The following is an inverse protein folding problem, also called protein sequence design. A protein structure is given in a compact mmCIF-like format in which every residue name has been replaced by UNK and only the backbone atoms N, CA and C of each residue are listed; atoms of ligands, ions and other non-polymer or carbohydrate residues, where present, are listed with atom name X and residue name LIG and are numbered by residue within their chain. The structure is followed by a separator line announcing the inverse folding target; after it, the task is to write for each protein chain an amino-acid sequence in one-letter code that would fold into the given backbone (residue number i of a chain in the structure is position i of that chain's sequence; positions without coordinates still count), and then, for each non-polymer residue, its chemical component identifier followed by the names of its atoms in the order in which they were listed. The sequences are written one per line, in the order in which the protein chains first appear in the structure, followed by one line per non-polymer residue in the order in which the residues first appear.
data_IF_269854810528
#
_entry.id   IF_269854810528
#
_cell.length_a   1.000
_cell.length_b   1.000
_cell.length_c   1.000
_cell.angle_alpha   90.00
_cell.angle_beta   90.00
_cell.angle_gamma   90.00
#
_symmetry.space_group_name_H-M   'P 1'
#
loop_
_entity.id
_entity.type
_entity.pdbx_description
1 polymer ?
#
# COMPACT_ATOMS: atom_id res chain seq x y z
N UNK A 1 -64.89 -39.06 -8.90
CA UNK A 1 -63.66 -39.58 -9.07
C UNK A 1 -62.88 -38.47 -10.10
N UNK A 2 -62.29 -37.71 -9.10
CA UNK A 2 -60.84 -37.88 -9.17
C UNK A 2 -59.98 -38.16 -10.20
N UNK A 3 -58.94 -37.23 -10.66
CA UNK A 3 -57.73 -37.04 -10.71
C UNK A 3 -57.31 -35.53 -11.48
N UNK A 4 -56.45 -35.15 -10.90
CA UNK A 4 -55.12 -35.03 -10.07
C UNK A 4 -54.21 -34.58 -10.58
N UNK A 5 -53.90 -32.72 -10.25
CA UNK A 5 -53.32 -31.90 -11.55
C UNK A 5 -51.72 -32.05 -10.29
N UNK A 6 -50.67 -32.74 -10.40
CA UNK A 6 -49.98 -32.75 -9.45
C UNK A 6 -49.01 -31.51 -9.77
N UNK A 7 -48.54 -31.05 -8.14
CA UNK A 7 -48.07 -29.72 -7.81
C UNK A 7 -46.01 -29.50 -8.68
N UNK A 8 -45.56 -28.74 -8.82
CA UNK A 8 -44.55 -28.28 -8.30
C UNK A 8 -43.30 -28.81 -9.32
N UNK A 9 -42.63 -27.97 -9.81
CA UNK A 9 -40.87 -27.76 -10.01
C UNK A 9 -40.51 -26.43 -10.57
N UNK A 10 -40.91 -25.54 -9.80
CA UNK A 10 -40.21 -24.03 -9.86
C UNK A 10 -38.75 -24.47 -9.74
N UNK A 11 -37.86 -24.83 -10.49
CA UNK A 11 -36.45 -24.84 -10.43
C UNK A 11 -35.81 -23.44 -10.08
N UNK A 12 -35.30 -23.38 -9.41
CA UNK A 12 -34.38 -22.02 -8.95
C UNK A 12 -33.49 -22.24 -9.91
N UNK A 13 -33.08 -21.48 -10.62
CA UNK A 13 -32.18 -20.98 -11.30
C UNK A 13 -30.91 -21.12 -10.27
N UNK A 14 -29.63 -22.17 -10.49
CA UNK A 14 -28.96 -21.52 -9.47
C UNK A 14 -28.10 -20.19 -9.85
N UNK A 15 -27.90 -19.53 -9.11
CA UNK A 15 -28.28 -18.34 -9.05
C UNK A 15 -26.53 -18.39 -9.65
N UNK A 16 -26.29 -17.47 -10.62
CA UNK A 16 -24.76 -17.27 -11.26
C UNK A 16 -23.89 -16.05 -9.35
N UNK A 17 -23.24 -17.04 -9.51
CA UNK A 17 -22.17 -16.18 -8.31
C UNK A 17 -22.08 -14.81 -9.21
N UNK A 18 -21.95 -13.80 -8.18
CA UNK A 18 -21.81 -12.20 -8.88
C UNK A 18 -20.40 -11.95 -9.00
N UNK A 19 -20.63 -11.68 -10.23
CA UNK A 19 -19.07 -10.87 -10.24
C UNK A 19 -18.53 -9.76 -9.53
N UNK A 20 -18.72 -9.95 -8.47
CA UNK A 20 -17.31 -9.10 -7.53
C UNK A 20 -16.09 -9.45 -6.80
N UNK A 21 -15.28 -8.80 -7.29
CA UNK A 21 -13.75 -9.48 -7.03
C UNK A 21 -12.79 -10.00 -8.22
N UNK A 22 -13.22 -9.89 -9.35
CA UNK A 22 -12.58 -10.03 -10.50
C UNK A 22 -11.34 -8.91 -10.63
N UNK A 23 -11.02 -7.62 -9.94
CA UNK A 23 -9.96 -6.79 -10.02
C UNK A 23 -8.93 -7.66 -9.78
N UNK A 24 -8.30 -8.54 -8.66
CA UNK A 24 -7.50 -9.44 -9.04
C UNK A 24 -6.56 -10.28 -9.71
N UNK A 25 -7.38 -10.59 -11.41
CA UNK A 25 -6.91 -11.08 -12.45
C UNK A 25 -5.52 -10.84 -13.11
N UNK A 26 -5.24 -9.58 -12.72
CA UNK A 26 -4.00 -9.33 -13.62
C UNK A 26 -2.60 -9.57 -12.52
N UNK A 27 -3.05 -9.64 -11.00
CA UNK A 27 -1.92 -10.02 -10.54
C UNK A 27 -1.84 -11.08 -9.78
N UNK A 28 -1.69 -12.24 -10.30
CA UNK A 28 -1.52 -13.62 -9.69
C UNK A 28 -2.26 -14.53 -8.53
N UNK A 29 -3.55 -14.13 -8.34
CA UNK A 29 -4.32 -14.44 -7.82
C UNK A 29 -4.23 -13.62 -6.29
N UNK A 30 -3.67 -12.44 -6.29
CA UNK A 30 -3.57 -11.43 -5.12
C UNK A 30 -4.28 -10.46 -5.01
N UNK A 31 -5.48 -10.44 -4.08
CA UNK A 31 -6.02 -9.65 -4.01
C UNK A 31 -5.56 -8.19 -2.81
N UNK A 32 -5.60 -7.02 -3.22
CA UNK A 32 -5.52 -6.11 -2.24
C UNK A 32 -6.56 -5.21 -1.16
N UNK A 33 -7.40 -5.64 -1.60
CA UNK A 33 -9.03 -5.72 -0.64
C UNK A 33 -9.58 -6.84 -0.06
N UNK A 34 -10.07 -7.53 0.78
CA UNK A 34 -11.23 -8.48 1.07
C UNK A 34 -12.70 -8.36 0.67
N UNK A 35 -12.98 -9.22 0.59
CA UNK A 35 -14.76 -9.02 0.31
C UNK A 35 -15.41 -8.09 0.58
N UNK A 36 -15.39 -7.65 1.96
CA UNK A 36 -15.79 -6.60 2.14
C UNK A 36 -15.39 -5.27 1.83
N UNK A 37 -14.30 -5.39 1.07
CA UNK A 37 -13.31 -3.86 0.54
C UNK A 37 -12.90 -3.23 1.70
N UNK A 38 -12.51 -4.06 2.76
CA UNK A 38 -11.17 -3.63 3.61
C UNK A 38 -9.98 -4.10 3.06
N UNK A 39 -8.72 -3.69 3.36
CA UNK A 39 -7.13 -3.81 3.58
C UNK A 39 -7.33 -5.27 3.49
N UNK A 40 -6.31 -6.63 2.90
CA UNK A 40 -6.04 -7.64 2.90
C UNK A 40 -4.92 -7.61 3.97
N UNK A 41 -4.68 -8.51 4.57
CA UNK A 41 -3.65 -9.03 5.89
C UNK A 41 -1.95 -8.87 5.11
N UNK A 42 -2.35 -9.56 3.92
CA UNK A 42 -1.04 -9.12 3.10
C UNK A 42 -0.69 -8.00 2.69
N UNK A 43 -1.60 -6.87 2.09
CA UNK A 43 -1.36 -5.54 1.82
C UNK A 43 -1.26 -4.89 3.10
N UNK A 44 -2.00 -5.00 4.50
CA UNK A 44 -1.54 -4.78 5.49
C UNK A 44 -0.10 -5.08 6.04
N UNK A 45 0.29 -5.61 5.93
CA UNK A 45 1.98 -5.91 6.02
C UNK A 45 2.76 -5.20 5.53
N UNK A 46 2.71 -5.69 3.91
CA UNK A 46 3.20 -4.20 3.33
C UNK A 46 3.10 -2.50 3.68
N UNK A 47 2.18 -2.54 4.28
CA UNK A 47 1.67 -1.24 4.69
C UNK A 47 2.41 -0.44 5.53
N UNK A 48 2.51 -1.62 6.91
CA UNK A 48 3.13 -1.94 8.10
C UNK A 48 4.71 -1.38 7.46
N UNK A 49 5.22 -2.52 6.77
CA UNK A 49 6.77 -1.96 6.21
C UNK A 49 7.16 -0.37 5.70
N UNK A 50 6.08 -0.39 4.84
CA UNK A 50 6.24 1.22 4.17
C UNK A 50 6.03 2.29 5.17
N UNK A 51 5.29 2.46 5.77
CA UNK A 51 4.80 3.40 7.13
C UNK A 51 6.03 3.26 8.31
N UNK A 52 6.77 2.50 8.74
CA UNK A 52 7.62 2.23 9.16
C UNK A 52 9.04 2.77 8.75
N UNK A 53 8.98 3.48 7.80
CA UNK A 53 10.04 3.66 7.41
C UNK A 53 9.86 4.97 7.55
N UNK A 54 9.12 5.73 7.48
CA UNK A 54 9.05 7.00 7.49
C UNK A 54 7.83 7.81 9.17
N UNK A 55 7.92 6.77 9.78
CA UNK A 55 7.05 6.84 11.05
C UNK A 55 7.90 7.36 12.13
N UNK A 56 7.31 8.11 13.45
CA UNK A 56 8.00 8.54 14.63
C UNK A 56 7.05 8.08 15.70
N UNK A 57 7.44 7.54 16.49
CA UNK A 57 8.94 7.15 16.73
C UNK A 57 9.36 6.35 15.69
N UNK A 58 11.00 5.81 15.48
CA UNK A 58 11.35 5.31 14.07
C UNK A 58 11.58 3.99 14.82
N UNK A 59 11.44 3.08 14.26
CA UNK A 59 11.50 1.48 14.15
C UNK A 59 12.93 1.19 15.13
N UNK A 60 13.32 0.32 15.87
CA UNK A 60 14.98 -0.05 15.79
C UNK A 60 15.30 -0.78 15.11
N UNK A 61 16.50 -0.23 14.73
CA UNK A 61 16.91 -0.79 13.00
C UNK A 61 17.25 -2.81 13.98
N UNK A 62 17.09 -3.91 12.85
CA UNK A 62 17.04 -5.26 13.24
C UNK A 62 19.04 -5.12 13.47
N UNK A 63 18.98 -5.02 14.60
CA UNK A 63 20.55 -6.07 14.89
C UNK A 63 20.80 -6.93 14.83
N UNK A 64 20.77 -7.57 13.65
CA UNK A 64 20.78 -9.02 13.09
C UNK A 64 21.40 -9.59 11.67
N UNK A 65 22.52 -9.99 11.55
CA UNK A 65 23.01 -11.02 10.53
C UNK A 65 22.24 -10.95 9.14
N UNK A 66 23.12 -10.95 8.53
CA UNK A 66 22.52 -10.42 6.68
C UNK A 66 21.92 -12.06 6.26
N UNK A 67 20.98 -11.67 5.57
CA UNK A 67 20.30 -12.54 4.04
C UNK A 67 19.12 -12.56 3.63
N UNK A 68 17.99 -12.50 4.92
CA UNK A 68 16.54 -12.11 4.57
C UNK A 68 16.08 -10.64 4.82
N UNK A 69 15.13 -9.98 3.71
CA UNK A 69 14.95 -8.78 3.69
C UNK A 69 13.40 -8.65 4.77
N UNK A 70 13.91 -8.51 5.96
CA UNK A 70 12.70 -8.54 7.16
C UNK A 70 12.16 -7.10 6.97
N UNK A 71 10.51 -7.12 6.64
CA UNK A 71 9.50 -6.60 7.35
C UNK A 71 9.76 -5.63 7.97
N UNK A 72 10.15 -4.50 7.92
CA UNK A 72 10.03 -3.65 9.42
C UNK A 72 8.19 -3.47 9.95
N UNK A 73 8.30 -2.98 11.20
CA UNK A 73 7.11 -3.14 11.76
C UNK A 73 7.20 -1.62 12.73
N UNK A 74 6.24 -0.92 12.62
CA UNK A 74 6.20 0.26 13.31
C UNK A 74 5.93 0.13 14.74
N UNK A 75 6.89 0.60 15.69
CA UNK A 75 6.49 1.33 17.33
C UNK A 75 4.75 1.58 17.22
N UNK A 76 4.38 0.81 18.95
CA UNK A 76 3.06 1.28 19.22
C UNK A 76 2.55 2.58 19.14
N UNK A 77 1.70 3.09 18.67
CA UNK A 77 1.65 4.28 18.39
C UNK A 77 2.28 5.57 17.73
N UNK A 78 3.08 4.57 16.49
CA UNK A 78 3.92 5.45 16.13
C UNK A 78 2.88 6.61 15.00
N UNK A 79 3.39 7.56 14.09
CA UNK A 79 2.82 8.53 13.62
C UNK A 79 3.37 8.60 11.88
N UNK A 80 2.71 9.20 11.16
CA UNK A 80 3.87 10.34 10.67
C UNK A 80 3.71 11.56 10.76
N UNK A 81 4.90 12.21 11.34
CA UNK A 81 4.86 13.68 11.45
C UNK A 81 4.96 14.38 9.74
N UNK A 82 4.67 15.79 10.04
CA UNK A 82 4.15 16.27 8.39
C UNK A 82 5.67 16.27 7.41
N UNK A 83 6.85 16.16 8.17
CA UNK A 83 8.19 15.37 7.73
C UNK A 83 8.28 14.49 7.35
N UNK A 84 7.41 13.40 7.53
CA UNK A 84 7.50 11.89 7.39
C UNK A 84 6.84 11.79 6.07
N UNK A 85 5.09 12.60 6.31
CA UNK A 85 4.50 12.48 5.34
C UNK A 85 4.73 13.23 4.06
N UNK A 86 5.50 14.14 4.03
CA UNK A 86 5.99 14.27 3.01
C UNK A 86 7.22 13.39 2.01
N UNK A 87 8.34 12.96 2.60
CA UNK A 87 9.55 11.97 2.60
C UNK A 87 8.64 10.64 1.92
N UNK A 88 7.42 10.39 2.49
CA UNK A 88 6.33 9.29 1.64
C UNK A 88 5.93 9.50 0.82
N UNK A 89 4.91 11.36 0.49
CA UNK A 89 4.31 11.65 -0.51
C UNK A 89 5.62 11.65 -1.67
N UNK A 90 6.71 12.33 -1.71
CA UNK A 90 7.88 12.37 -2.34
C UNK A 90 8.45 10.96 -3.02
N UNK A 91 8.32 10.30 -2.25
CA UNK A 91 8.56 8.64 -2.89
C UNK A 91 7.47 8.28 -3.70
N UNK A 92 5.91 8.08 -3.64
CA UNK A 92 5.16 7.89 -4.07
C UNK A 92 4.65 8.65 -5.42
N UNK A 93 4.71 9.92 -4.92
CA UNK A 93 4.25 10.87 -6.08
C UNK A 93 5.09 11.63 -6.66
N UNK A 94 6.02 11.36 -6.18
CA UNK A 94 7.82 12.19 -6.50
C UNK A 94 7.54 13.27 -6.34
N UNK A 95 7.07 14.27 -5.36
CA UNK A 95 6.91 15.41 -4.61
C UNK A 95 6.07 15.06 -3.35
N UNK A 96 6.47 16.39 -2.34
CA UNK A 96 5.64 16.46 -1.26
C UNK A 96 4.27 17.06 -1.30
N UNK A 97 3.13 16.49 -0.30
CA UNK A 97 2.03 17.14 -0.55
C UNK A 97 2.22 18.72 -0.11
N UNK A 98 0.97 19.16 -1.06
CA UNK A 98 0.44 20.54 -0.30
C UNK A 98 0.34 20.88 1.07
N UNK A 99 0.29 22.25 1.30
CA UNK A 99 -0.09 22.50 2.70
C UNK A 99 -1.74 22.20 2.87
N UNK A 100 -2.51 22.21 2.06
CA UNK A 100 -3.80 21.99 1.35
C UNK A 100 -4.42 20.91 1.28
N UNK A 101 -3.38 20.19 0.70
CA UNK A 101 -3.56 18.15 0.57
C UNK A 101 -3.75 17.88 2.13
N UNK A 102 -2.55 18.27 3.10
CA UNK A 102 -2.66 18.38 4.41
C UNK A 102 -3.24 18.05 5.61
N UNK A 103 -3.42 19.65 4.90
CA UNK A 103 -5.11 19.81 6.20
C UNK A 103 -5.97 18.98 5.62
N UNK A 104 -6.53 18.76 4.38
CA UNK A 104 -7.80 17.95 4.54
C UNK A 104 -7.31 16.30 4.80
N UNK A 105 -6.07 15.93 4.86
CA UNK A 105 -5.34 14.65 5.36
C UNK A 105 -6.01 14.53 6.52
N UNK A 106 -5.54 15.84 7.81
CA UNK A 106 -6.22 15.80 9.34
C UNK A 106 -7.05 16.09 9.50
N UNK A 107 -8.12 16.81 8.30
CA UNK A 107 -9.56 16.66 8.77
C UNK A 107 -10.47 15.16 8.52
N UNK A 108 -9.72 14.86 7.53
CA UNK A 108 -10.68 13.46 7.08
C UNK A 108 -10.33 12.12 7.81
N UNK A 109 -8.84 11.98 8.07
CA UNK A 109 -8.08 10.52 8.24
C UNK A 109 -8.08 10.81 10.05
N UNK A 110 -7.77 9.30 10.39
CA UNK A 110 -7.05 9.06 11.72
C UNK A 110 -5.79 9.93 12.06
N UNK A 111 -5.71 10.88 13.22
CA UNK A 111 -4.66 11.35 13.28
C UNK A 111 -4.51 11.61 14.48
N UNK A 112 -3.12 11.70 15.12
CA UNK A 112 -3.17 12.17 16.46
C UNK A 112 -3.41 13.63 16.86
N UNK A 113 -3.67 14.08 18.19
CA UNK A 113 -4.40 15.12 18.74
C UNK A 113 -3.19 16.08 18.35
N UNK A 114 -2.07 15.97 17.75
CA UNK A 114 -1.01 16.92 17.35
C UNK A 114 -1.16 17.00 15.43
N UNK A 115 -2.07 16.42 14.91
CA UNK A 115 -1.94 16.11 13.58
C UNK A 115 -1.45 15.07 12.62
N UNK A 116 -0.24 14.57 13.66
CA UNK A 116 0.18 13.62 12.88
C UNK A 116 -0.53 11.81 12.23
N UNK A 117 -0.43 11.87 11.29
CA UNK A 117 -1.13 10.51 10.43
C UNK A 117 -0.86 9.65 11.47
N UNK A 118 -1.90 8.39 11.90
CA UNK A 118 -1.71 7.11 12.24
C UNK A 118 -1.74 6.67 11.32
N UNK A 119 -0.96 5.25 11.53
CA UNK A 119 -1.14 4.00 10.74
C UNK A 119 -2.51 3.14 10.29
N UNK A 120 -3.68 4.23 11.44
CA UNK A 120 -5.07 3.63 11.08
C UNK A 120 -5.27 4.05 9.94
N UNK A 121 -4.79 5.51 9.91
CA UNK A 121 -5.03 7.00 8.98
C UNK A 121 -4.09 6.37 7.52
N UNK A 122 -3.12 5.76 7.74
CA UNK A 122 -2.60 5.23 6.64
C UNK A 122 -3.08 4.56 5.87
N UNK A 123 -3.69 3.52 6.27
CA UNK A 123 -4.46 2.43 5.61
C UNK A 123 -6.06 3.19 5.15
N UNK A 124 -6.73 3.58 5.57
CA UNK A 124 -7.48 4.64 4.71
C UNK A 124 -7.23 5.56 3.89
N UNK A 125 -5.84 5.67 3.63
CA UNK A 125 -5.73 6.19 1.99
C UNK A 125 -5.52 5.50 1.46
N UNK A 126 -4.98 4.00 1.80
CA UNK A 126 -4.50 3.19 0.59
C UNK A 126 -5.98 2.37 0.13
N UNK A 127 -6.59 2.27 1.48
CA UNK A 127 -8.57 1.76 0.96
C UNK A 127 -8.96 2.34 0.17
N UNK A 128 -8.96 3.56 0.21
CA UNK A 128 -9.70 4.72 -0.96
C UNK A 128 -8.88 4.71 -2.01
N UNK A 129 -7.37 4.38 -2.22
CA UNK A 129 -7.29 4.84 -3.16
C UNK A 129 -7.02 3.66 -3.90
N UNK A 130 -7.10 2.18 -3.90
CA UNK A 130 -7.10 0.72 -4.21
C UNK A 130 -8.66 0.65 -4.63
N UNK A 131 -9.53 1.12 -3.71
CA UNK A 131 -11.24 1.08 -4.36
C UNK A 131 -11.36 1.97 -5.85
N UNK A 132 -10.10 3.16 -5.64
CA UNK A 132 -10.72 3.86 -7.19
C UNK A 132 -9.47 3.56 -8.17
N UNK A 133 -8.51 3.16 -8.12
CA UNK A 133 -7.36 3.06 -8.84
C UNK A 133 -5.99 1.85 -8.09
N UNK A 134 -7.02 0.61 -8.11
CA UNK A 134 -6.01 -0.68 -7.73
C UNK A 134 -4.67 -0.60 -8.25
N UNK A 135 -4.72 0.36 -9.78
CA UNK A 135 -3.22 0.08 -10.29
C UNK A 135 -1.96 1.38 -9.68
N UNK A 136 -2.90 2.25 -8.82
CA UNK A 136 -1.64 3.38 -8.38
C UNK A 136 -1.07 2.52 -7.25
N UNK A 137 -1.74 1.80 -6.44
CA UNK A 137 -1.52 1.08 -5.32
C UNK A 137 -0.32 0.25 -5.54
N UNK A 138 -0.51 -0.92 -6.49
CA UNK A 138 0.58 -1.12 -7.22
C UNK A 138 1.88 -0.84 -7.52
N UNK A 139 1.68 0.68 -8.11
CA UNK A 139 2.81 1.55 -8.31
C UNK A 139 3.54 2.16 -7.24
N UNK A 140 2.98 2.34 -5.85
CA UNK A 140 3.30 2.25 -4.65
C UNK A 140 4.16 1.10 -4.32
N UNK A 141 3.71 0.32 -4.41
CA UNK A 141 4.40 -1.25 -3.81
C UNK A 141 5.59 -1.47 -4.34
N UNK A 142 5.38 -1.19 -5.86
CA UNK A 142 6.67 -1.28 -6.46
C UNK A 142 7.45 -0.72 -6.21
N UNK A 143 7.66 0.88 -6.06
CA UNK A 143 8.43 2.13 -5.48
C UNK A 143 8.96 1.58 -4.65
N UNK A 144 8.23 0.87 -3.18
CA UNK A 144 8.59 0.15 -1.95
C UNK A 144 9.37 -1.21 -2.07
N UNK A 145 9.93 -1.47 -3.33
CA UNK A 145 10.44 -3.01 -3.75
C UNK A 145 9.37 -4.35 -3.50
N UNK A 146 8.36 -4.14 -3.26
CA UNK A 146 7.41 -5.07 -3.67
C UNK A 146 7.22 -5.82 -4.92
N UNK A 147 7.16 -7.09 -4.98
CA UNK A 147 6.22 -7.00 -6.51
C UNK A 147 4.64 -7.97 -6.47
N UNK A 148 4.80 -8.29 -7.53
CA UNK A 148 2.96 -8.47 -7.87
C UNK A 148 2.54 -9.36 -6.75
N UNK A 149 3.42 -10.60 -6.48
CA UNK A 149 3.02 -11.23 -5.38
C UNK A 149 3.16 -10.31 -3.91
N UNK A 150 3.18 -9.34 -3.61
CA UNK A 150 3.78 -8.51 -2.18
C UNK A 150 4.84 -9.26 -1.85
N UNK A 151 6.01 -9.53 -2.21
CA UNK A 151 6.88 -9.99 -1.44
C UNK A 151 8.34 -8.68 -2.15
N UNK A 152 8.87 -8.58 -0.54
CA UNK A 152 9.89 -7.74 -0.88
C UNK A 152 10.55 -8.16 -1.29
N UNK A 153 10.95 -7.44 -3.03
CA UNK A 153 12.30 -8.03 -3.31
C UNK A 153 13.16 -6.86 -3.56
N UNK A 154 14.62 -7.47 -3.20
CA UNK A 154 15.78 -6.96 -3.13
C UNK A 154 16.15 -6.20 -4.98
N UNK A 155 15.15 -5.08 -5.08
CA UNK A 155 15.26 -4.45 -6.28
C UNK A 155 16.44 -3.17 -6.18
N UNK A 156 17.84 -3.75 -6.45
CA UNK A 156 19.11 -2.78 -6.78
C UNK A 156 18.65 -1.73 -7.01
N UNK A 157 18.03 -0.60 -6.26
CA UNK A 157 18.56 0.49 -6.67
C UNK A 157 19.23 1.12 -5.30
N UNK A 158 20.24 0.86 -5.23
CA UNK A 158 21.58 1.14 -4.76
C UNK A 158 22.36 2.00 -5.56
N UNK A 159 22.63 3.40 -5.31
CA UNK A 159 23.57 4.01 -5.98
C UNK A 159 23.75 4.04 -7.39
N UNK A 160 23.26 4.97 -8.32
CA UNK A 160 24.11 6.01 -8.86
C UNK A 160 24.85 7.40 -8.55
N UNK A 161 25.82 6.84 -7.84
CA UNK A 161 26.75 7.65 -7.47
C UNK A 161 27.15 8.71 -8.23
N UNK A 162 26.94 9.91 -7.83
CA UNK A 162 27.31 10.76 -8.75
C UNK A 162 28.46 11.52 -8.22
N UNK A 163 29.94 11.21 -8.85
CA UNK A 163 31.23 11.42 -8.99
C UNK A 163 31.70 10.77 -10.12
N UNK A 164 32.82 11.67 -11.46
CA UNK A 164 33.60 12.68 -11.08
C UNK A 164 34.00 13.05 -12.44
N UNK A 165 34.39 13.67 -13.21
CA UNK A 165 35.44 13.84 -13.30
C UNK A 165 35.36 15.43 -14.34
N UNK A 166 35.60 16.79 -13.86
CA UNK A 166 36.82 17.98 -13.59
C UNK A 166 37.56 17.48 -14.22
N UNK A 167 38.28 17.20 -15.32
CA UNK A 167 39.59 17.36 -15.52
C UNK A 167 40.07 17.83 -17.23
N UNK A 168 40.78 19.17 -17.42
CA UNK A 168 41.38 19.59 -18.38
C UNK A 168 41.93 18.64 -19.13
N UNK A 169 41.38 19.71 -20.72
CA UNK A 169 42.71 19.29 -21.51
C UNK A 169 42.74 20.68 -22.61
N UNK A 170 43.47 21.40 -21.74
CA UNK A 170 44.47 22.53 -22.28
C UNK A 170 45.56 21.64 -23.29
N UNK A 171 45.61 22.20 -24.10
CA UNK A 171 46.62 21.83 -25.70
C UNK A 171 45.71 21.37 -27.08
N UNK A 172 45.63 22.17 -27.97
CA UNK A 172 46.71 22.43 -29.14
C UNK A 172 46.81 23.63 -29.87
#
# INVERSE_FOLDING_TARGET
MRQGFESGTQSPRPETPEPSSIQGRRNTGVQLLDDEGGISDQLELCLKHIFAKYCAPRPPTPVGDEKRVALLEPPPHAYLSPQGLDAWAQDTNGAPFSQETKDELIEFLDVTDDGGLTFKGFLQIYQLQTENDEEETWRDLSNHGFDRTLRLVATRREEVDVETEETQSASS
#
